data_IF_496713482365
#
_entry.id   IF_496713482365
#
_cell.length_a   1.000
_cell.length_b   1.000
_cell.length_c   1.000
_cell.angle_alpha   90.00
_cell.angle_beta   90.00
_cell.angle_gamma   90.00
#
_symmetry.space_group_name_H-M   'P 1'
#
loop_
_entity.id
_entity.type
_entity.pdbx_description
1 polymer ?
#
# COMPACT_ATOMS: atom_id res chain seq x y z
N UNK A 1 59.52 17.61 -0.88
CA UNK A 1 57.91 16.64 -0.85
C UNK A 1 56.66 17.25 -1.43
N UNK A 2 56.36 16.48 -2.75
CA UNK A 2 55.16 16.91 -3.40
C UNK A 2 54.08 17.27 -2.20
N UNK A 3 53.79 18.15 -2.46
CA UNK A 3 52.36 18.52 -1.81
C UNK A 3 51.36 18.10 -2.15
N UNK A 4 50.44 16.83 -1.10
CA UNK A 4 49.50 16.08 -1.92
C UNK A 4 48.44 16.75 -1.85
N UNK A 5 47.89 17.91 -2.35
CA UNK A 5 46.71 18.55 -2.29
C UNK A 5 45.43 18.08 -2.74
N UNK A 6 45.92 16.26 -3.17
CA UNK A 6 44.41 15.81 -2.76
C UNK A 6 44.25 15.16 -1.25
N UNK A 7 44.87 15.75 -0.71
CA UNK A 7 44.87 15.26 0.96
C UNK A 7 44.24 15.98 1.45
N UNK A 8 44.54 17.35 1.56
CA UNK A 8 44.26 18.61 1.81
C UNK A 8 42.82 18.95 1.51
N UNK A 9 41.74 18.58 1.95
CA UNK A 9 40.43 19.00 1.96
C UNK A 9 40.14 19.78 3.12
N UNK A 10 39.55 20.79 2.89
CA UNK A 10 39.45 22.03 4.32
C UNK A 10 38.60 20.99 4.84
N UNK A 11 38.23 21.70 6.11
CA UNK A 11 37.56 20.88 7.26
C UNK A 11 36.28 21.23 6.79
N UNK A 12 35.12 20.21 6.94
CA UNK A 12 33.67 20.57 7.01
C UNK A 12 33.25 21.73 7.40
N UNK A 13 32.85 22.67 6.53
CA UNK A 13 31.96 23.92 7.07
C UNK A 13 30.72 23.28 7.24
N UNK A 14 29.87 23.37 8.71
CA UNK A 14 28.91 22.86 8.74
C UNK A 14 27.94 24.43 8.61
N UNK A 15 28.59 25.27 8.61
CA UNK A 15 27.47 26.60 8.73
C UNK A 15 27.36 26.96 7.30
N UNK A 16 28.62 26.90 6.94
CA UNK A 16 28.10 26.78 4.69
C UNK A 16 27.16 25.96 4.33
N UNK A 17 27.79 24.45 4.99
CA UNK A 17 26.90 23.84 4.10
C UNK A 17 25.31 23.65 4.50
N UNK A 18 25.21 23.85 6.14
CA UNK A 18 23.67 24.48 6.52
C UNK A 18 22.72 25.45 5.72
N UNK A 19 23.91 26.82 5.47
CA UNK A 19 22.93 27.79 4.66
C UNK A 19 22.94 27.41 3.13
N UNK A 20 24.03 26.50 2.63
CA UNK A 20 23.71 26.46 1.01
C UNK A 20 22.57 25.17 1.19
N UNK A 21 22.44 24.20 1.72
CA UNK A 21 21.64 22.93 1.79
C UNK A 21 19.78 24.06 1.83
N UNK A 22 19.98 24.88 2.83
CA UNK A 22 19.01 25.61 3.48
C UNK A 22 18.12 26.32 2.39
N UNK A 23 18.79 26.72 1.43
CA UNK A 23 18.43 27.27 -0.23
C UNK A 23 17.97 26.82 -1.29
N UNK A 24 18.46 25.44 -0.92
CA UNK A 24 17.89 23.84 -1.78
C UNK A 24 16.34 24.17 -1.98
N UNK A 25 15.19 24.54 -2.71
CA UNK A 25 14.23 24.51 -2.75
C UNK A 25 14.12 23.31 -3.82
N UNK A 26 13.07 21.99 -3.43
CA UNK A 26 13.03 20.70 -4.49
C UNK A 26 11.80 21.91 -5.89
N UNK A 27 12.46 20.92 -6.62
CA UNK A 27 12.11 21.45 -7.94
C UNK A 27 10.52 21.50 -7.82
N UNK A 28 9.77 20.96 -7.34
CA UNK A 28 8.02 20.87 -7.06
C UNK A 28 7.67 22.04 -6.36
N UNK A 29 6.85 22.56 -7.00
CA UNK A 29 5.82 23.73 -5.83
C UNK A 29 4.50 23.70 -5.43
N UNK A 30 4.58 22.47 -5.80
CA UNK A 30 2.77 21.82 -5.12
C UNK A 30 2.77 22.42 -3.73
N UNK A 31 1.15 21.38 -3.60
CA UNK A 31 1.30 22.17 -1.90
C UNK A 31 2.08 21.17 -1.35
N UNK A 32 2.48 20.19 -1.46
CA UNK A 32 3.30 19.08 -0.42
C UNK A 32 5.17 19.54 -0.70
N UNK A 33 5.33 20.05 1.05
CA UNK A 33 6.83 20.80 0.43
C UNK A 33 7.64 19.64 1.04
N UNK A 34 8.96 19.67 -0.08
CA UNK A 34 9.87 18.22 -0.02
C UNK A 34 10.99 18.87 0.03
N UNK A 35 11.98 19.35 1.24
CA UNK A 35 12.77 19.64 1.10
C UNK A 35 13.78 18.67 1.12
N UNK A 36 15.06 19.34 0.57
CA UNK A 36 16.38 17.87 0.85
C UNK A 36 17.07 17.78 1.88
N UNK A 37 16.58 19.04 3.00
CA UNK A 37 17.88 18.40 3.98
C UNK A 37 16.64 19.75 5.68
N UNK A 38 16.57 19.36 6.30
CA UNK A 38 16.22 19.87 7.45
C UNK A 38 16.74 19.54 8.54
N UNK A 39 16.58 20.86 9.33
CA UNK A 39 17.97 20.89 10.70
C UNK A 39 17.26 19.92 11.71
N UNK A 40 15.66 20.26 11.99
CA UNK A 40 15.18 19.16 12.91
C UNK A 40 13.41 18.60 12.80
N UNK A 41 12.94 17.67 13.01
CA UNK A 41 11.89 17.24 12.91
C UNK A 41 11.39 16.47 13.58
N UNK A 42 9.80 16.87 14.55
CA UNK A 42 9.57 15.95 15.39
C UNK A 42 9.28 14.73 14.69
N UNK A 43 9.94 13.35 15.45
CA UNK A 43 9.40 11.97 15.29
C UNK A 43 7.94 11.39 15.76
N UNK A 44 7.81 11.40 13.89
CA UNK A 44 5.87 10.25 14.09
C UNK A 44 5.71 8.64 14.26
N UNK A 45 5.23 8.95 15.70
CA UNK A 45 5.32 7.41 16.01
C UNK A 45 3.92 6.70 15.43
N UNK A 46 4.53 5.85 14.29
CA UNK A 46 3.46 5.33 13.63
C UNK A 46 2.59 4.30 14.03
N UNK A 47 1.08 4.21 14.23
CA UNK A 47 0.29 3.11 14.09
C UNK A 47 0.90 2.02 14.06
N UNK A 48 0.46 0.79 15.02
CA UNK A 48 0.93 -0.81 14.70
C UNK A 48 0.16 -1.14 12.50
N UNK A 49 1.24 -2.03 12.38
CA UNK A 49 0.56 -2.05 11.03
C UNK A 49 -0.36 -3.39 11.53
N UNK A 50 -1.25 -3.46 10.16
CA UNK A 50 -2.97 -4.74 10.03
C UNK A 50 -2.01 -6.53 10.32
N UNK A 51 -1.24 -6.67 9.70
CA UNK A 51 -0.66 -7.81 9.47
C UNK A 51 0.34 -8.05 10.68
N UNK A 52 0.82 -7.33 11.45
CA UNK A 52 1.30 -7.78 13.03
C UNK A 52 2.23 -6.67 13.43
N UNK A 53 2.48 -6.79 15.07
CA UNK A 53 2.08 -6.07 15.67
C UNK A 53 3.76 -5.22 15.83
N UNK A 54 4.36 -4.20 16.69
CA UNK A 54 5.50 -3.66 16.12
C UNK A 54 6.62 -4.20 16.70
N UNK A 55 6.53 -5.48 17.80
CA UNK A 55 7.11 -6.25 18.67
C UNK A 55 7.64 -7.68 16.73
N UNK A 56 7.08 -7.76 16.23
CA UNK A 56 6.89 -8.60 15.06
C UNK A 56 8.47 -7.88 14.03
N UNK A 57 8.36 -6.66 13.57
CA UNK A 57 9.09 -5.84 13.10
C UNK A 57 8.19 -5.57 11.71
N UNK A 58 8.85 -5.71 10.57
CA UNK A 58 7.77 -5.38 9.41
C UNK A 58 7.62 -6.23 8.15
N UNK A 59 6.64 -7.19 9.06
CA UNK A 59 6.22 -8.12 8.29
C UNK A 59 5.38 -7.95 7.21
N UNK A 60 5.52 -8.03 5.84
CA UNK A 60 4.16 -7.96 4.63
C UNK A 60 4.12 -9.30 4.40
N UNK A 61 2.64 -9.38 3.31
CA UNK A 61 2.37 -10.32 2.47
C UNK A 61 2.76 -10.62 1.39
N UNK A 62 3.52 -11.67 0.62
CA UNK A 62 3.84 -11.65 -0.74
C UNK A 62 2.78 -11.76 -1.58
N UNK A 63 2.34 -10.65 -2.13
CA UNK A 63 0.67 -10.80 -2.87
C UNK A 63 1.37 -10.93 -4.46
N UNK A 64 0.36 -12.13 -4.83
CA UNK A 64 0.36 -12.07 -6.23
C UNK A 64 -1.34 -12.36 -7.21
N UNK A 65 -1.36 -11.35 -7.83
CA UNK A 65 -2.84 -11.48 -8.76
C UNK A 65 -2.55 -12.91 -9.69
N UNK A 66 -3.52 -13.52 -9.68
CA UNK A 66 -3.47 -14.42 -10.77
C UNK A 66 -4.99 -14.40 -11.48
N UNK A 67 -4.36 -14.59 -13.14
CA UNK A 67 -5.25 -14.69 -14.24
C UNK A 67 -5.52 -15.74 -14.88
N UNK A 68 -4.91 -17.15 -14.61
CA UNK A 68 -5.34 -18.16 -14.92
C UNK A 68 -5.01 -19.44 -13.87
N UNK A 69 -5.72 -20.25 -13.53
CA UNK A 69 -5.66 -21.55 -13.01
C UNK A 69 -4.54 -21.87 -12.76
N UNK A 70 -3.93 -22.32 -13.96
CA UNK A 70 -2.55 -23.16 -13.89
C UNK A 70 -1.32 -22.11 -13.19
N UNK A 71 -1.89 -20.87 -13.05
CA UNK A 71 -0.49 -19.99 -12.48
C UNK A 71 -1.11 -20.28 -10.94
N UNK A 72 -1.74 -20.70 -10.35
CA UNK A 72 -1.98 -20.67 -8.35
C UNK A 72 -0.79 -21.41 -7.62
N UNK A 73 -0.45 -22.77 -8.31
CA UNK A 73 0.58 -23.31 -7.99
C UNK A 73 1.77 -23.18 -8.37
N UNK A 74 2.08 -22.64 -8.94
CA UNK A 74 3.24 -22.00 -9.57
C UNK A 74 3.39 -20.67 -8.32
N UNK A 75 2.82 -20.15 -8.17
CA UNK A 75 2.61 -18.77 -7.31
C UNK A 75 3.32 -19.07 -5.81
N UNK A 76 2.32 -20.16 -5.89
CA UNK A 76 2.62 -20.63 -4.01
C UNK A 76 3.40 -21.21 -3.92
N UNK A 77 3.77 -22.49 -4.99
CA UNK A 77 5.75 -23.33 -4.78
C UNK A 77 6.83 -22.21 -4.80
N UNK A 78 6.90 -20.66 -5.88
CA UNK A 78 7.02 -19.82 -5.91
C UNK A 78 7.41 -18.81 -4.50
N UNK A 79 6.87 -19.13 -3.02
CA UNK A 79 6.93 -18.74 -2.38
C UNK A 79 6.19 -17.09 -2.18
N UNK A 80 5.03 -17.38 -3.04
CA UNK A 80 3.51 -16.64 -2.77
C UNK A 80 3.03 -16.88 -1.76
N UNK A 81 3.04 -15.93 -0.61
CA UNK A 81 1.99 -15.95 0.97
C UNK A 81 0.73 -15.43 0.22
N UNK A 82 -0.13 -14.55 -0.66
CA UNK A 82 -1.06 -14.11 -0.67
C UNK A 82 -1.12 -14.40 -2.28
N UNK A 83 -3.06 -14.78 -2.65
CA UNK A 83 -3.22 -14.85 -3.76
C UNK A 83 -3.91 -13.65 -3.82
N UNK A 84 -4.47 -13.27 -5.17
CA UNK A 84 -5.60 -12.28 -5.46
C UNK A 84 -5.96 -12.61 -6.43
N UNK A 85 -7.52 -12.88 -6.63
CA UNK A 85 -8.35 -12.96 -8.00
C UNK A 85 -8.94 -11.61 -7.71
N UNK A 86 -9.23 -11.16 -9.12
CA UNK A 86 -9.39 -9.54 -9.45
C UNK A 86 -10.26 -9.62 -11.15
N UNK A 87 -10.85 -10.95 -11.66
CA UNK A 87 -11.09 -11.09 -12.83
C UNK A 87 -12.43 -12.27 -12.63
N UNK A 88 -13.66 -11.57 -13.07
CA UNK A 88 -14.88 -12.75 -13.37
C UNK A 88 -14.58 -13.98 -13.71
N UNK A 89 -13.34 -14.31 -14.46
CA UNK A 89 -13.32 -15.92 -14.82
C UNK A 89 -12.62 -16.52 -13.61
N UNK A 90 -12.19 -15.99 -12.69
CA UNK A 90 -12.00 -16.59 -11.10
C UNK A 90 -12.93 -17.37 -10.61
N UNK A 91 -12.64 -19.20 -10.13
CA UNK A 91 -13.61 -19.44 -9.70
C UNK A 91 -13.00 -19.87 -8.31
N UNK A 92 -13.61 -20.62 -7.19
CA UNK A 92 -13.50 -21.50 -6.28
C UNK A 92 -12.20 -22.83 -6.52
N UNK A 93 -12.78 -23.18 -7.87
CA UNK A 93 -11.95 -24.29 -8.19
C UNK A 93 -10.55 -24.34 -8.80
N UNK A 94 -10.03 -23.15 -8.66
CA UNK A 94 -8.68 -22.57 -9.09
C UNK A 94 -8.10 -23.35 -7.91
N UNK A 95 -8.99 -23.18 -6.51
CA UNK A 95 -7.92 -23.31 -5.50
C UNK A 95 -8.15 -24.65 -4.59
N UNK A 96 -8.45 -25.71 -5.26
CA UNK A 96 -8.34 -26.94 -5.45
C UNK A 96 -6.52 -27.63 -5.26
N UNK A 97 -6.70 -27.94 -3.84
CA UNK A 97 -5.56 -28.78 -3.30
C UNK A 97 -4.52 -27.52 -2.67
N UNK A 98 -5.46 -26.02 -2.59
CA UNK A 98 -4.54 -25.33 -1.92
C UNK A 98 -5.00 -25.17 -0.41
N UNK A 99 -4.02 -24.59 0.90
CA UNK A 99 -4.51 -24.71 2.00
C UNK A 99 -4.93 -23.71 2.63
N UNK A 100 -6.01 -23.03 2.79
CA UNK A 100 -6.00 -21.52 3.18
C UNK A 100 -5.26 -21.34 3.92
N UNK A 101 -5.02 -22.07 5.29
CA UNK A 101 -4.93 -21.72 6.32
C UNK A 101 -3.17 -21.26 6.67
N UNK A 102 -2.72 -21.64 4.97
CA UNK A 102 -1.38 -21.12 5.29
C UNK A 102 -1.06 -20.20 4.06
N UNK A 103 -1.69 -19.25 3.66
CA UNK A 103 -2.24 -18.02 2.47
C UNK A 103 -3.17 -17.11 3.33
N UNK A 104 -2.86 -15.72 2.38
CA UNK A 104 -4.23 -15.10 2.49
C UNK A 104 -4.59 -14.83 0.90
N UNK A 105 -6.15 -15.21 1.19
CA UNK A 105 -6.42 -14.84 -0.39
C UNK A 105 -7.36 -13.37 0.14
N UNK A 106 -7.30 -12.51 -1.30
CA UNK A 106 -7.94 -12.00 -1.53
C UNK A 106 -8.69 -11.86 -2.93
N UNK A 107 -9.93 -11.63 -2.41
CA UNK A 107 -10.89 -11.19 -3.26
C UNK A 107 -10.87 -9.92 -3.89
N UNK A 108 -10.85 -9.21 -5.01
CA UNK A 108 -11.74 -8.03 -5.52
C UNK A 108 -12.76 -8.18 -5.86
N UNK A 109 -13.76 -8.09 -4.96
CA UNK A 109 -15.36 -7.68 -5.35
C UNK A 109 -15.85 -7.18 -6.63
N UNK A 110 -15.16 -6.00 -6.64
CA UNK A 110 -15.86 -5.40 -8.27
C UNK A 110 -15.17 -6.01 -9.67
N UNK A 111 -15.03 -6.96 -9.23
CA UNK A 111 -13.30 -7.37 -10.34
C UNK A 111 -14.23 -9.29 -10.60
N UNK A 112 -14.46 -9.93 -9.26
CA UNK A 112 -14.96 -11.28 -9.49
C UNK A 112 -16.03 -11.57 -9.36
N UNK A 113 -16.80 -12.66 -9.65
CA UNK A 113 -18.27 -13.30 -9.65
C UNK A 113 -18.39 -13.47 -8.44
N UNK A 114 -19.01 -12.86 -7.27
CA UNK A 114 -18.64 -13.81 -5.91
C UNK A 114 -19.89 -14.76 -5.48
N UNK A 115 -20.92 -15.08 -6.70
CA UNK A 115 -21.42 -16.26 -6.63
C UNK A 115 -21.08 -17.99 -6.92
N UNK A 116 -19.36 -17.55 -7.19
CA UNK A 116 -18.06 -18.47 -7.88
C UNK A 116 -17.46 -19.17 -6.49
N UNK A 117 -17.99 -18.35 -5.22
CA UNK A 117 -16.97 -18.59 -4.51
C UNK A 117 -17.94 -18.92 -2.81
N UNK A 118 -17.89 -20.20 -2.63
CA UNK A 118 -18.35 -20.44 -1.36
C UNK A 118 -18.18 -20.51 -0.59
N UNK A 119 -18.84 -18.83 0.38
CA UNK A 119 -18.27 -18.43 1.53
C UNK A 119 -18.02 -19.09 2.76
N UNK A 120 -19.07 -19.84 3.13
CA UNK A 120 -18.86 -20.75 4.42
C UNK A 120 -17.83 -21.71 3.89
N UNK A 121 -17.86 -22.30 2.92
CA UNK A 121 -16.55 -23.54 2.90
C UNK A 121 -15.23 -22.99 2.79
N UNK A 122 -15.64 -21.69 2.26
CA UNK A 122 -13.66 -21.31 2.41
C UNK A 122 -13.56 -20.91 3.92
N UNK A 123 -14.45 -20.37 5.05
CA UNK A 123 -14.15 -20.27 6.14
C UNK A 123 -13.59 -21.47 6.86
N UNK A 124 -14.53 -22.80 6.67
CA UNK A 124 -14.68 -24.10 6.60
C UNK A 124 -13.20 -24.27 6.78
N UNK A 125 -12.61 -24.12 5.84
CA UNK A 125 -10.99 -24.27 4.88
C UNK A 125 -10.15 -23.36 5.73
N UNK A 126 -10.16 -22.68 6.71
CA UNK A 126 -9.31 -21.38 7.27
C UNK A 126 -8.70 -20.02 6.27
N UNK A 127 -10.03 -19.70 5.53
CA UNK A 127 -9.77 -18.26 4.64
C UNK A 127 -9.50 -17.40 5.53
N UNK A 128 -8.08 -16.94 4.90
CA UNK A 128 -7.35 -15.46 5.70
C UNK A 128 -7.76 -14.44 4.44
N UNK A 129 -7.61 -13.14 5.05
CA UNK A 129 -7.38 -12.33 3.86
C UNK A 129 -8.79 -11.21 3.39
N UNK A 130 -9.30 -11.00 2.30
CA UNK A 130 -10.17 -10.00 2.01
C UNK A 130 -11.17 -10.14 0.85
N UNK A 131 -12.63 -9.77 1.12
CA UNK A 131 -13.36 -9.85 0.13
C UNK A 131 -13.77 -8.19 -0.20
N UNK A 132 -13.39 -7.37 -0.90
CA UNK A 132 -12.85 -6.04 -1.00
C UNK A 132 -14.28 -5.68 -2.17
N UNK A 133 -14.99 -4.69 -1.71
CA UNK A 133 -15.63 -3.96 -2.71
C UNK A 133 -15.43 -2.23 -3.01
N UNK A 134 -14.88 -1.66 -3.73
CA UNK A 134 -14.49 -0.71 -3.89
C UNK A 134 -15.59 0.77 -2.77
N UNK A 135 -15.46 1.17 -2.58
CA UNK A 135 -16.08 2.27 -1.89
C UNK A 135 -16.25 3.45 -2.65
N UNK A 136 -16.27 3.58 -3.50
CA UNK A 136 -16.03 4.86 -4.05
C UNK A 136 -16.81 5.61 -4.66
N UNK A 137 -17.97 5.21 -4.98
CA UNK A 137 -19.30 4.86 -6.37
C UNK A 137 -20.03 3.98 -5.41
N UNK A 138 -20.44 3.08 -4.01
CA UNK A 138 -21.46 2.43 -3.82
C UNK A 138 -22.22 2.86 -3.35
N UNK A 139 -23.84 2.30 -3.82
CA UNK A 139 -24.67 2.50 -2.93
C UNK A 139 -25.36 2.00 -1.58
N UNK A 140 -26.21 2.43 -0.99
CA UNK A 140 -26.68 1.22 -0.23
C UNK A 140 -27.37 0.36 -0.16
N UNK A 141 -27.89 0.23 -0.81
CA UNK A 141 -28.16 -0.98 -1.48
C UNK A 141 -27.05 -2.38 -1.93
N UNK A 142 -25.94 -2.04 -2.54
CA UNK A 142 -24.90 -3.09 -3.27
C UNK A 142 -23.88 -3.05 -1.79
N UNK A 143 -24.06 -2.13 -0.99
CA UNK A 143 -23.16 -2.61 0.86
C UNK A 143 -23.68 -3.43 1.31
N UNK A 144 -25.28 -3.37 1.59
CA UNK A 144 -25.96 -3.92 2.35
C UNK A 144 -25.79 -5.70 1.78
N UNK A 145 -26.01 -5.19 0.49
CA UNK A 145 -25.93 -6.78 0.01
C UNK A 145 -24.34 -7.58 0.12
N UNK A 146 -23.36 -6.52 -0.34
CA UNK A 146 -22.04 -7.10 -0.18
C UNK A 146 -22.04 -7.10 1.53
N UNK A 147 -22.32 -6.77 2.49
CA UNK A 147 -22.73 -6.76 3.79
C UNK A 147 -23.33 -7.74 4.41
N UNK A 148 -24.16 -8.50 3.93
CA UNK A 148 -24.91 -9.22 4.17
C UNK A 148 -24.28 -10.88 3.26
N UNK A 149 -23.61 -11.05 2.11
CA UNK A 149 -22.94 -12.10 1.70
C UNK A 149 -22.09 -12.34 2.01
N UNK A 150 -20.81 -11.02 3.02
CA UNK A 150 -19.98 -11.57 3.80
C UNK A 150 -20.28 -11.55 5.56
N UNK A 151 -21.34 -11.97 5.73
CA UNK A 151 -22.17 -11.77 7.19
C UNK A 151 -21.47 -13.03 8.17
N UNK A 152 -21.11 -14.22 7.31
CA UNK A 152 -20.46 -15.05 8.04
C UNK A 152 -18.58 -15.18 8.37
N UNK A 153 -18.14 -14.18 7.65
CA UNK A 153 -16.86 -13.88 7.99
C UNK A 153 -16.74 -12.58 8.34
N UNK A 154 -16.61 -12.42 9.51
CA UNK A 154 -16.68 -11.28 10.70
C UNK A 154 -14.63 -11.08 10.55
N UNK A 155 -14.05 -11.79 10.34
CA UNK A 155 -12.76 -11.64 10.24
C UNK A 155 -11.78 -11.01 8.93
N UNK A 156 -12.86 -11.08 8.04
CA UNK A 156 -12.48 -10.82 6.37
C UNK A 156 -12.75 -9.37 5.87
N UNK A 157 -11.51 -8.59 5.69
CA UNK A 157 -11.82 -7.06 5.24
C UNK A 157 -12.59 -7.65 4.19
N UNK A 158 -13.60 -6.00 4.02
CA UNK A 158 -14.77 -6.45 3.35
C UNK A 158 -14.90 -5.06 2.01
N UNK A 159 -13.88 -3.81 2.99
CA UNK A 159 -14.31 -2.93 2.34
C UNK A 159 -13.25 -2.16 1.47
N UNK A 160 -12.75 -1.35 0.09
CA UNK A 160 -11.94 -0.56 -0.06
C UNK A 160 -11.78 0.59 -0.53
N UNK A 161 -11.31 1.27 -0.13
CA UNK A 161 -10.26 2.86 -0.34
C UNK A 161 -9.55 2.28 -1.48
N UNK A 162 -9.95 2.54 -3.02
CA UNK A 162 -8.97 1.88 -4.05
C UNK A 162 -8.46 4.08 -4.38
N UNK A 163 -6.97 3.79 -4.41
CA UNK A 163 -6.40 5.11 -5.32
C UNK A 163 -5.51 4.90 -6.29
N UNK A 164 -5.94 3.32 -6.68
CA UNK A 164 -4.50 3.05 -7.78
C UNK A 164 -4.70 3.88 -9.34
N UNK A 165 -5.62 4.57 -9.29
CA UNK A 165 -6.13 5.39 -10.52
C UNK A 165 -5.35 6.79 -9.96
N UNK A 166 -4.74 7.24 -9.04
CA UNK A 166 -4.15 8.56 -8.75
C UNK A 166 -2.45 8.30 -8.54
N UNK A 167 -1.86 9.28 -9.27
CA UNK A 167 -0.25 9.10 -9.37
C UNK A 167 0.24 10.20 -8.59
N UNK A 168 -0.23 11.51 -8.64
CA UNK A 168 0.26 12.48 -7.30
C UNK A 168 -0.18 12.12 -6.08
N UNK A 169 0.58 11.97 -4.57
CA UNK A 169 0.44 11.67 -3.82
C UNK A 169 -0.51 12.52 -2.97
N UNK A 170 -0.75 13.86 -2.87
CA UNK A 170 -2.14 14.61 -2.16
C UNK A 170 -2.78 14.18 -3.10
N UNK A 171 -3.24 14.33 -4.07
CA UNK A 171 -4.89 13.86 -4.41
C UNK A 171 -5.40 12.38 -4.74
N UNK A 172 -4.19 11.49 -4.15
CA UNK A 172 -4.81 10.22 -3.89
C UNK A 172 -4.96 9.74 -2.59
N UNK A 173 -4.30 10.79 -2.02
CA UNK A 173 -4.80 10.66 -0.44
C UNK A 173 -6.19 11.52 -0.03
N UNK A 174 -6.26 12.61 -0.34
CA UNK A 174 -7.13 13.56 -0.69
C UNK A 174 -8.54 12.48 -1.07
N UNK A 175 -8.64 11.61 -2.05
CA UNK A 175 -9.37 11.13 -2.89
C UNK A 175 -9.82 9.87 -2.09
N UNK A 176 -8.75 9.64 -1.29
CA UNK A 176 -9.14 7.71 -0.33
C UNK A 176 -10.39 8.14 1.37
N UNK A 177 -9.34 9.43 1.55
CA UNK A 177 -10.54 10.34 2.75
C UNK A 177 -11.73 10.62 2.14
N UNK A 178 -11.92 11.05 0.62
CA UNK A 178 -13.64 11.34 0.37
C UNK A 178 -13.91 10.36 0.01
N UNK A 179 -13.53 8.89 -0.26
CA UNK A 179 -14.64 7.89 -0.44
C UNK A 179 -14.13 7.61 0.95
N UNK A 180 -13.73 7.04 1.91
CA UNK A 180 -14.21 6.87 3.16
C UNK A 180 -15.39 7.84 4.14
N UNK A 181 -15.36 9.27 3.43
CA UNK A 181 -16.53 10.12 4.15
C UNK A 181 -17.92 9.68 3.55
N UNK A 182 -17.62 9.05 1.76
CA UNK A 182 -18.63 9.02 0.94
C UNK A 182 -19.23 7.79 1.77
N UNK A 183 -18.63 6.73 2.01
CA UNK A 183 -18.67 4.94 2.77
C UNK A 183 -19.23 5.50 4.20
N UNK A 184 -18.81 6.49 4.63
CA UNK A 184 -19.61 6.68 6.05
C UNK A 184 -20.95 7.08 5.69
N UNK A 185 -20.93 7.71 5.36
CA UNK A 185 -23.01 8.49 4.72
C UNK A 185 -23.84 7.62 4.38
N UNK A 186 -22.80 6.38 3.45
CA UNK A 186 -23.48 4.96 2.60
C UNK A 186 -24.11 3.67 3.55
N UNK A 187 -23.33 3.87 5.04
CA UNK A 187 -23.61 2.87 5.74
C UNK A 187 -24.40 3.05 6.57
N UNK A 188 -24.35 4.22 6.86
CA UNK A 188 -26.00 4.98 7.85
C UNK A 188 -26.95 4.74 6.69
N UNK A 189 -26.85 4.92 5.62
CA UNK A 189 -27.80 4.61 5.11
C UNK A 189 -28.34 3.07 4.61
N UNK A 190 -27.59 2.23 4.75
CA UNK A 190 -27.88 1.32 4.20
C UNK A 190 -28.00 0.41 5.66
N UNK A 191 -27.74 1.18 6.67
CA UNK A 191 -28.32 0.59 8.41
C UNK A 191 -27.16 -0.52 9.01
N UNK A 192 -25.69 -0.36 8.45
CA UNK A 192 -24.54 -0.82 9.36
C UNK A 192 -24.19 -0.29 10.33
N UNK A 193 -23.79 -1.33 10.91
CA UNK A 193 -22.80 -0.85 12.12
C UNK A 193 -21.64 -0.48 11.69
N UNK A 194 -21.39 1.10 11.85
CA UNK A 194 -20.34 1.87 11.03
C UNK A 194 -19.29 0.71 11.78
N UNK A 195 -19.13 1.16 12.96
CA UNK A 195 -17.96 0.98 14.29
C UNK A 195 -17.59 -0.27 13.72
N UNK A 196 -17.91 -1.61 13.54
CA UNK A 196 -17.37 -2.59 13.01
C UNK A 196 -17.26 -2.35 11.61
N UNK A 197 -17.63 -1.78 10.91
CA UNK A 197 -17.56 -2.21 9.08
C UNK A 197 -15.98 -1.38 8.70
N UNK A 198 -15.66 -0.19 9.93
CA UNK A 198 -14.64 0.73 9.48
C UNK A 198 -13.34 -0.17 9.95
N UNK A 199 -13.53 -1.21 10.89
CA UNK A 199 -12.45 -2.15 11.16
C UNK A 199 -11.66 -2.55 9.97
N UNK A 200 -13.16 -2.99 8.91
CA UNK A 200 -12.37 -4.02 8.03
C UNK A 200 -11.98 -3.13 6.67
N UNK A 201 -11.17 -2.48 6.55
CA UNK A 201 -10.92 -1.57 5.16
C UNK A 201 -9.64 -1.83 5.02
N UNK A 202 -9.45 -1.52 3.70
CA UNK A 202 -8.51 -2.12 3.22
C UNK A 202 -7.88 -0.59 1.92
N UNK A 203 -6.96 -0.50 1.83
CA UNK A 203 -6.33 1.00 1.22
C UNK A 203 -5.54 0.38 0.14
N UNK A 204 -5.95 0.13 -0.79
CA UNK A 204 -5.66 -0.04 -2.33
C UNK A 204 -4.96 0.96 -3.10
N UNK A 205 -3.34 1.02 -3.04
CA UNK A 205 -2.46 1.80 -3.64
C UNK A 205 -1.34 1.65 -4.32
N UNK A 206 -1.13 2.87 -5.54
CA UNK A 206 0.05 2.41 -6.33
C UNK A 206 1.44 3.09 -5.51
N UNK A 207 2.12 2.53 -5.82
CA UNK A 207 4.02 3.16 -5.49
C UNK A 207 4.73 3.05 -6.83
N UNK A 208 4.75 4.46 -6.93
CA UNK A 208 5.92 4.84 -7.80
C UNK A 208 7.68 4.61 -7.15
N UNK A 209 8.78 5.11 -8.26
CA UNK A 209 9.54 4.60 -8.02
C UNK A 209 10.70 5.62 -7.27
N UNK A 210 9.96 6.73 -6.65
CA UNK A 210 10.54 8.00 -6.17
C UNK A 210 10.34 6.97 -4.39
N UNK A 211 11.44 6.42 -3.93
CA UNK A 211 11.61 6.07 -2.50
C UNK A 211 11.23 6.67 -1.87
N UNK A 212 11.58 8.26 -1.35
CA UNK A 212 11.18 8.99 -0.19
C UNK A 212 9.82 9.38 0.13
N UNK A 213 9.49 9.30 -1.16
CA UNK A 213 7.92 9.94 -1.40
C UNK A 213 6.66 8.46 -1.32
N UNK A 214 7.26 7.65 -1.93
CA UNK A 214 6.22 6.43 -1.59
C UNK A 214 6.85 5.67 0.29
N UNK A 215 7.95 5.89 0.39
CA UNK A 215 7.55 5.87 2.06
C UNK A 215 6.81 7.26 2.78
N UNK A 216 6.88 8.69 2.50
CA UNK A 216 6.16 9.34 3.10
C UNK A 216 4.99 9.04 2.98
N UNK A 217 4.09 8.39 1.91
CA UNK A 217 3.17 8.22 1.38
C UNK A 217 2.40 7.39 2.24
N UNK A 218 3.02 6.61 2.48
CA UNK A 218 2.76 5.10 3.09
C UNK A 218 2.70 5.01 4.47
N UNK A 219 3.68 6.18 5.17
CA UNK A 219 3.34 6.35 6.43
C UNK A 219 2.11 7.19 6.65
N UNK A 220 2.06 8.48 5.80
CA UNK A 220 0.61 9.24 5.61
C UNK A 220 -0.47 8.22 5.88
N UNK A 221 -0.68 7.57 4.92
CA UNK A 221 -1.97 6.91 5.12
C UNK A 221 -2.42 6.34 6.25
N UNK A 222 -1.57 6.02 7.00
CA UNK A 222 -1.97 5.16 8.28
C UNK A 222 -2.62 5.79 9.40
N UNK A 223 -1.94 7.64 9.41
CA UNK A 223 -1.62 8.57 10.13
C UNK A 223 -3.49 9.09 9.85
N UNK A 224 -3.25 9.62 8.84
CA UNK A 224 -4.79 10.07 8.30
C UNK A 224 -5.85 9.24 8.12
N UNK A 225 -5.72 7.98 8.03
CA UNK A 225 -6.45 6.84 8.65
C UNK A 225 -7.44 7.10 10.09
N UNK A 226 -5.90 6.74 10.84
CA UNK A 226 -6.23 7.56 12.57
C UNK A 226 -7.00 8.41 13.03
N UNK A 227 -6.58 9.94 12.03
CA UNK A 227 -7.19 10.76 12.14
C UNK A 227 -8.69 11.11 11.84
N UNK A 228 -8.88 10.70 10.78
CA UNK A 228 -9.92 10.53 9.77
C UNK A 228 -11.22 9.76 10.74
N UNK A 229 -10.83 8.54 11.31
CA UNK A 229 -11.68 8.13 12.45
C UNK A 229 -12.08 8.89 13.39
N UNK A 230 -10.78 9.68 14.28
CA UNK A 230 -10.88 10.03 15.53
C UNK A 230 -12.00 11.49 14.87
N UNK A 231 -11.93 12.30 13.98
CA UNK A 231 -12.70 13.46 13.24
C UNK A 231 -13.87 12.70 13.49
N UNK A 232 -14.32 11.46 13.07
CA UNK A 232 -15.52 10.89 12.74
C UNK A 232 -16.48 10.67 13.89
N UNK A 233 -15.35 10.57 15.07
CA UNK A 233 -15.95 10.23 17.08
C UNK A 233 -16.09 8.71 16.50
N UNK A 234 -15.31 7.58 15.34
CA UNK A 234 -15.22 6.35 15.66
C UNK A 234 -13.53 5.71 16.41
N UNK A 235 -13.97 4.82 16.50
CA UNK A 235 -12.39 4.65 17.48
C UNK A 235 -11.58 3.83 16.67
N UNK A 236 -10.13 4.09 17.31
CA UNK A 236 -9.18 3.83 16.18
C UNK A 236 -8.62 2.62 16.19
N UNK A 237 -8.33 2.48 14.56
CA UNK A 237 -8.58 0.99 14.12
C UNK A 237 -7.63 0.92 13.41
N UNK A 238 -6.91 -0.31 12.83
CA UNK A 238 -5.70 -0.55 12.03
C UNK A 238 -6.39 -0.62 10.75
N UNK A 239 -6.10 -0.44 9.68
CA UNK A 239 -6.05 -0.25 8.11
C UNK A 239 -5.00 -1.05 6.97
N UNK A 240 -5.47 -2.11 6.42
CA UNK A 240 -4.47 -2.76 5.86
C UNK A 240 -4.03 -1.99 4.91
N UNK A 241 -2.95 -1.86 4.54
CA UNK A 241 -2.54 -1.12 3.49
C UNK A 241 -1.99 -2.10 2.33
N UNK A 242 -2.59 -1.86 1.19
CA UNK A 242 -2.55 -3.11 -0.06
C UNK A 242 -1.21 -2.33 -1.33
N UNK A 243 -0.58 -2.23 -1.21
CA UNK A 243 0.37 -2.11 -2.14
C UNK A 243 0.98 -2.43 -3.74
N UNK A 244 0.48 -1.81 -4.40
CA UNK A 244 1.04 -2.42 -6.30
C UNK A 244 2.11 -1.56 -6.46
N UNK A 245 3.41 -2.17 -7.17
CA UNK A 245 4.42 -1.45 -7.69
C UNK A 245 3.65 -0.54 -8.87
N UNK A 246 3.90 0.45 -9.54
CA UNK A 246 3.66 1.03 -10.92
C UNK A 246 4.27 0.09 -12.35
N UNK A 247 3.49 0.01 -13.25
CA UNK A 247 3.58 -0.59 -13.91
C UNK A 247 4.56 0.87 -15.52
N UNK A 248 6.18 0.66 -15.39
CA UNK A 248 6.23 1.89 -16.25
C UNK A 248 6.18 1.69 -17.66
N UNK A 249 5.72 3.32 -18.70
CA UNK A 249 5.28 3.01 -19.85
C UNK A 249 6.56 2.12 -20.69
N UNK A 250 5.94 1.57 -21.70
CA UNK A 250 7.35 1.24 -22.81
C UNK A 250 7.93 2.24 -23.39
N UNK A 251 9.04 2.64 -22.87
CA UNK A 251 9.75 3.16 -24.09
C UNK A 251 10.60 2.56 -24.90
N UNK A 252 11.39 3.36 -25.87
CA UNK A 252 11.53 2.14 -27.03
C UNK A 252 12.62 1.63 -26.48
N UNK A 253 12.97 1.67 -25.18
CA UNK A 253 14.34 0.93 -24.55
C UNK A 253 14.12 -0.55 -24.00
N UNK A 254 14.99 -0.94 -23.83
CA UNK A 254 15.39 -2.73 -23.50
C UNK A 254 14.55 -3.02 -22.39
N UNK A 255 13.35 -4.15 -22.60
CA UNK A 255 12.27 -4.13 -21.31
C UNK A 255 12.68 -4.62 -20.11
N UNK A 256 13.81 -5.23 -19.78
CA UNK A 256 14.68 -5.09 -18.46
C UNK A 256 15.14 -4.08 -17.42
N UNK A 257 15.11 -2.43 -18.87
CA UNK A 257 14.96 -1.33 -17.65
C UNK A 257 14.19 -1.13 -16.69
N UNK A 258 13.11 -1.95 -16.65
CA UNK A 258 11.82 -1.69 -16.00
C UNK A 258 12.18 -2.33 -14.29
N UNK A 259 12.82 -3.33 -14.12
CA UNK A 259 13.02 -3.91 -13.10
C UNK A 259 13.80 -3.20 -12.30
N UNK A 260 14.59 -2.20 -12.23
CA UNK A 260 15.09 -0.96 -11.17
C UNK A 260 14.04 -0.18 -10.72
N UNK A 261 13.59 0.58 -11.62
CA UNK A 261 12.01 1.06 -11.51
C UNK A 261 11.08 0.58 -10.07
N UNK A 262 10.67 -0.67 -10.62
CA UNK A 262 10.12 -1.46 -9.65
C UNK A 262 10.66 -2.20 -8.65
N UNK A 263 11.97 -2.55 -8.53
CA UNK A 263 12.73 -2.36 -7.59
C UNK A 263 12.51 -1.48 -6.36
N UNK A 264 12.65 -0.34 -6.92
CA UNK A 264 12.97 0.92 -6.19
C UNK A 264 11.19 1.03 -5.50
N UNK A 265 10.47 0.74 -6.45
CA UNK A 265 9.39 1.00 -5.42
C UNK A 265 8.55 0.03 -4.96
N UNK A 266 8.68 -1.11 -4.77
CA UNK A 266 8.80 -2.33 -3.92
C UNK A 266 9.85 -2.03 -2.72
N UNK A 267 10.90 -1.30 -2.62
CA UNK A 267 11.70 -1.01 -1.42
C UNK A 267 10.63 0.33 -0.78
N UNK A 268 10.68 1.21 -1.54
CA UNK A 268 9.37 2.31 -0.90
C UNK A 268 8.17 1.71 -0.06
N UNK A 269 7.57 0.41 -0.82
CA UNK A 269 6.47 -0.35 -0.11
C UNK A 269 6.76 -0.65 1.03
N UNK A 270 8.16 -1.30 1.08
CA UNK A 270 8.19 -2.55 2.49
C UNK A 270 8.71 -1.04 3.15
N UNK A 271 9.39 -0.71 3.08
CA UNK A 271 10.26 0.45 3.81
C UNK A 271 9.29 1.34 4.28
N UNK A 272 7.98 1.92 3.71
CA UNK A 272 6.76 2.46 3.98
C UNK A 272 5.51 1.82 4.91
N UNK A 273 6.06 0.42 5.24
CA UNK A 273 5.17 -0.51 6.03
C UNK A 273 3.85 -0.68 5.78
N UNK A 274 3.61 -1.04 4.69
CA UNK A 274 2.94 -1.73 3.57
C UNK A 274 2.31 -3.22 4.59
N UNK A 275 1.20 -3.72 4.26
CA UNK A 275 0.93 -5.07 4.87
C UNK A 275 0.66 -6.25 4.07
N UNK A 276 0.36 -5.75 3.06
CA UNK A 276 0.34 -6.58 1.62
C UNK A 276 1.18 -5.65 0.32
N UNK A 277 2.08 -6.37 -0.47
CA UNK A 277 2.64 -5.98 -1.81
C UNK A 277 2.80 -6.77 -3.15
N UNK A 278 2.27 -6.46 -3.64
CA UNK A 278 2.39 -7.14 -5.23
C UNK A 278 3.47 -5.99 -5.97
N UNK A 279 4.11 -6.91 -6.19
CA UNK A 279 5.29 -6.39 -7.79
C UNK A 279 4.17 -6.80 -9.31
N UNK A 280 4.12 -5.61 -9.82
CA UNK A 280 3.99 -5.94 -11.12
C UNK A 280 4.12 -6.31 -11.96
N UNK A 281 4.55 -7.36 -12.96
CA UNK A 281 5.40 -8.27 -13.77
C UNK A 281 6.17 -7.27 -14.63
N UNK A 282 7.48 -6.84 -14.77
CA UNK A 282 8.21 -6.31 -15.59
C UNK A 282 7.49 -6.08 -16.98
N UNK A 283 7.15 -7.33 -17.63
CA UNK A 283 6.43 -7.38 -19.02
C UNK A 283 4.77 -7.77 -18.88
N UNK A 284 4.44 -7.54 -17.90
CA UNK A 284 2.92 -7.45 -18.19
C UNK A 284 2.05 -6.85 -18.91
N UNK A 285 1.08 -7.32 -19.34
CA UNK A 285 -0.07 -6.59 -20.44
C UNK A 285 -1.20 -6.87 -19.89
N UNK A 286 -1.85 -5.91 -19.42
CA UNK A 286 -3.06 -6.16 -18.33
C UNK A 286 -2.53 -6.91 -17.29
N UNK A 287 -3.64 -8.20 -17.02
CA UNK A 287 -3.71 -9.31 -16.10
C UNK A 287 -2.84 -10.25 -16.68
N UNK A 288 -1.68 -10.00 -17.67
CA UNK A 288 -1.15 -11.52 -18.07
C UNK A 288 0.43 -11.17 -18.04
N UNK A 289 1.34 -11.90 -17.53
CA UNK A 289 2.71 -11.81 -18.21
C UNK A 289 3.36 -13.16 -17.75
N UNK A 290 4.65 -12.85 -18.65
CA UNK A 290 5.18 -14.39 -18.44
C UNK A 290 5.41 -15.25 -17.38
N UNK A 291 5.85 -16.30 -16.74
CA UNK A 291 6.77 -17.16 -16.30
C UNK A 291 7.57 -16.49 -15.41
N UNK A 292 8.63 -16.18 -16.18
CA UNK A 292 9.97 -15.29 -15.49
C UNK A 292 9.47 -14.11 -15.07
N UNK A 293 8.82 -13.39 -15.55
CA UNK A 293 8.27 -11.90 -15.29
C UNK A 293 7.63 -12.36 -13.93
N UNK A 294 6.43 -12.99 -13.59
CA UNK A 294 6.14 -13.41 -12.52
C UNK A 294 7.08 -14.23 -11.06
N UNK A 295 8.01 -14.75 -11.59
CA UNK A 295 8.85 -15.07 -11.28
C UNK A 295 9.94 -14.23 -10.41
N UNK A 296 10.21 -13.06 -11.37
CA UNK A 296 11.18 -11.99 -11.15
C UNK A 296 10.28 -10.95 -9.76
N UNK A 297 9.08 -10.92 -10.50
CA UNK A 297 8.15 -10.21 -9.54
C UNK A 297 8.49 -10.53 -7.87
N UNK A 298 8.45 -11.99 -7.58
CA UNK A 298 8.56 -12.84 -6.72
C UNK A 298 9.57 -12.61 -6.28
N UNK A 299 10.74 -12.82 -6.48
CA UNK A 299 12.02 -13.04 -5.95
C UNK A 299 12.69 -11.99 -5.24
N UNK A 300 12.19 -10.43 -6.13
CA UNK A 300 12.66 -9.45 -5.65
C UNK A 300 12.03 -8.68 -4.06
N UNK A 301 11.28 -9.46 -3.92
CA UNK A 301 10.50 -9.03 -2.67
C UNK A 301 11.15 -9.92 -1.55
N UNK A 302 11.57 -11.47 -2.08
CA UNK A 302 12.35 -12.74 -1.47
C UNK A 302 13.66 -11.61 -0.90
N UNK A 303 14.38 -11.69 -1.88
CA UNK A 303 15.93 -10.69 -1.70
C UNK A 303 15.86 -9.60 -0.61
N UNK A 304 14.44 -9.05 -0.89
CA UNK A 304 14.65 -7.53 0.03
C UNK A 304 14.35 -8.80 1.59
N UNK A 305 13.63 -9.72 1.38
CA UNK A 305 13.08 -10.29 3.00
C UNK A 305 13.94 -10.61 3.73
N UNK A 306 14.45 -11.65 2.86
CA UNK A 306 15.39 -12.92 3.58
C UNK A 306 17.05 -12.42 3.44
N UNK A 307 17.25 -11.85 2.38
CA UNK A 307 18.95 -11.50 2.54
C UNK A 307 19.03 -9.92 2.81
N UNK A 308 18.51 -8.68 2.37
CA UNK A 308 18.40 -7.41 2.95
C UNK A 308 17.73 -7.75 4.54
N UNK A 309 17.02 -8.56 4.68
CA UNK A 309 16.46 -8.16 6.02
C UNK A 309 15.35 -6.73 5.90
N UNK A 310 14.99 -6.38 5.32
CA UNK A 310 14.00 -5.28 5.92
C UNK A 310 12.48 -5.67 6.30
N UNK A 311 12.44 -6.81 7.01
CA UNK A 311 11.35 -6.99 7.61
C UNK A 311 11.57 -7.08 9.17
N UNK A 312 12.55 -6.71 9.54
CA UNK A 312 13.48 -6.87 10.96
C UNK A 312 12.87 -6.08 11.75
N UNK A 313 12.80 -4.63 11.26
CA UNK A 313 12.42 -2.97 12.45
C UNK A 313 11.54 -2.71 11.85
N UNK A 314 10.34 -2.43 12.42
CA UNK A 314 9.15 -2.09 11.92
C UNK A 314 8.91 -0.50 11.10
N UNK A 315 9.79 0.35 11.50
CA UNK A 315 9.96 1.72 11.30
C UNK A 315 11.48 1.82 10.93
N UNK A 316 12.43 1.50 9.78
CA UNK A 316 13.36 2.13 10.07
C UNK A 316 14.05 3.28 9.35
N UNK A 317 12.62 3.98 9.23
CA UNK A 317 12.94 5.74 8.66
C UNK A 317 12.29 6.82 9.52
N UNK A 318 11.80 5.86 10.82
CA UNK A 318 11.65 6.32 11.74
C UNK A 318 12.62 7.08 12.67
N UNK A 319 12.25 8.29 12.72
CA UNK A 319 13.38 9.86 13.26
C UNK A 319 14.25 10.18 12.24
N UNK A 320 14.45 9.83 10.69
CA UNK A 320 14.77 10.37 9.60
C UNK A 320 14.35 11.91 9.55
N UNK A 321 15.02 13.02 9.60
CA UNK A 321 14.48 14.36 9.67
C UNK A 321 13.69 14.74 8.14
N UNK A 322 14.25 14.22 7.34
CA UNK A 322 13.47 14.44 6.03
C UNK A 322 12.43 13.68 5.59
N UNK A 323 12.19 12.23 6.02
CA UNK A 323 10.76 11.56 6.22
C UNK A 323 10.25 11.91 6.98
N UNK A 324 10.36 12.41 7.89
CA UNK A 324 9.32 13.26 9.17
C UNK A 324 8.91 14.40 8.74
N UNK A 325 9.71 14.90 7.89
CA UNK A 325 9.15 16.18 7.34
C UNK A 325 8.28 16.23 6.59
N UNK A 326 8.71 14.94 5.02
CA UNK A 326 8.17 14.89 4.15
C UNK A 326 6.18 14.11 4.83
N UNK A 327 6.26 13.27 5.29
CA UNK A 327 5.62 12.65 6.05
C UNK A 327 4.67 13.73 6.73
N UNK A 328 4.44 14.64 7.57
CA UNK A 328 3.99 15.86 8.34
C UNK A 328 3.47 16.57 7.51
N UNK A 329 4.50 17.36 6.90
CA UNK A 329 4.05 18.07 5.50
C UNK A 329 2.62 17.85 5.04
N UNK A 330 3.06 16.48 3.99
CA UNK A 330 2.17 15.64 3.37
C UNK A 330 0.68 15.57 4.00
N UNK A 331 0.78 14.90 5.48
CA UNK A 331 -0.39 15.07 6.34
C UNK A 331 -1.36 16.26 6.40
N UNK A 332 -0.35 17.12 6.51
CA UNK A 332 -1.15 18.60 6.74
C UNK A 332 -1.84 19.17 5.29
N UNK A 333 -0.89 18.84 4.11
CA UNK A 333 -1.40 19.12 2.87
C UNK A 333 -2.78 18.77 2.50
N UNK A 334 -2.58 17.44 3.12
CA UNK A 334 -4.33 16.41 2.24
C UNK A 334 -4.78 16.89 3.49
N UNK A 335 -4.82 16.74 4.57
CA UNK A 335 -5.89 17.03 5.36
C UNK A 335 -6.16 18.72 4.92
N UNK A 336 -5.97 19.48 5.17
CA UNK A 336 -6.30 21.21 4.60
C UNK A 336 -6.75 20.59 2.98
N UNK A 337 -6.61 19.61 2.26
CA UNK A 337 -6.82 20.29 0.86
C UNK A 337 -8.32 19.59 1.04
N UNK A 338 -8.51 18.25 1.92
CA UNK A 338 -9.63 17.49 2.20
C UNK A 338 -11.03 18.44 2.90
N UNK A 339 -10.23 19.17 4.29
CA UNK A 339 -11.29 19.86 4.57
C UNK A 339 -11.72 21.22 3.93
N UNK A 340 -11.07 21.40 2.94
CA UNK A 340 -11.44 22.55 2.15
C UNK A 340 -12.29 22.25 0.99
N UNK A 341 -12.05 20.63 0.23
CA UNK A 341 -13.30 20.71 -0.18
C UNK A 341 -15.02 19.90 0.12
N UNK A 342 -14.25 19.40 1.56
CA UNK A 342 -16.25 19.44 2.29
C UNK A 342 -16.43 21.03 2.28
N UNK A 343 -16.02 22.03 2.82
CA UNK A 343 -16.52 23.10 2.75
C UNK A 343 -17.22 23.96 1.59
N UNK A 344 -17.40 23.19 0.41
CA UNK A 344 -17.43 23.60 -0.80
C UNK A 344 -18.82 22.81 -1.47
#
# INVERSE_FOLDING_TARGET
MADNEWLDFPGFDVVRWEAEASNIQSADNGVWVKPLWTRSTNSIELPAKAVAAKEEGNAWSLTQSIARAEDVMPALLGGAEGIRFQHELCTWEWMSGVHLEMIHLHLDADGVRLACFPIERMLDNGWKGSCTLSVRNVTAEEVRTHANDLSAAPDIRKWAINTCDKAEPVEALCSGLAQAQHALATFKAAGLDVAEEFQAFTWLHKIGPHVLEGIAMTRAMRILWQRWLTSCGLERGSIWLDARTYLPKADEGIPTDRLIGMTSAAYASAIGGTDSLEIIPHDANDIQASADGKRWARNIQHLMREEAGLNRVFDPMGGSHVVEFWTSSLIEAVWNTFKNQEQQ
#
